data_IF_134378287250
#
_entry.id   IF_134378287250
#
_cell.length_a   1.000
_cell.length_b   1.000
_cell.length_c   1.000
_cell.angle_alpha   90.00
_cell.angle_beta   90.00
_cell.angle_gamma   90.00
#
_symmetry.space_group_name_H-M   'P 1'
#
loop_
_entity.id
_entity.type
_entity.pdbx_description
1 polymer ?
#
# COMPACT_ATOMS: atom_id res chain seq x y z
N UNK A 1 -10.92 -8.60 -0.71
CA UNK A 1 -10.61 -10.04 -0.44
C UNK A 1 -9.27 -10.91 0.37
N UNK A 2 -10.20 -11.58 0.94
CA UNK A 2 -9.12 -11.96 1.96
C UNK A 2 -8.00 -12.54 1.13
N UNK A 3 -8.45 -13.97 0.18
CA UNK A 3 -8.09 -14.93 -1.04
C UNK A 3 -7.10 -14.10 -1.52
N UNK A 4 -7.33 -12.97 -2.03
CA UNK A 4 -6.45 -12.22 -3.12
C UNK A 4 -5.37 -11.75 -2.18
N UNK A 5 -5.51 -11.16 -1.03
CA UNK A 5 -4.25 -10.55 -0.39
C UNK A 5 -3.57 -11.57 -0.06
N UNK A 6 -3.74 -12.86 0.69
CA UNK A 6 -2.93 -14.08 1.23
C UNK A 6 -2.15 -14.63 0.00
N UNK A 7 -2.81 -14.81 -1.54
CA UNK A 7 -2.49 -15.10 -2.78
C UNK A 7 -1.11 -14.46 -2.94
N UNK A 8 -1.44 -13.29 -3.43
CA UNK A 8 -0.18 -12.63 -3.53
C UNK A 8 0.79 -11.92 -2.91
N UNK A 9 0.59 -11.74 -1.34
CA UNK A 9 1.52 -11.29 -0.23
C UNK A 9 2.56 -12.42 -0.81
N UNK A 10 2.54 -13.92 -1.02
CA UNK A 10 3.78 -14.48 -1.31
C UNK A 10 4.55 -14.42 -2.55
N UNK A 11 3.90 -13.31 -3.33
CA UNK A 11 5.05 -12.83 -4.16
C UNK A 11 6.13 -11.76 -3.72
N UNK A 12 6.05 -11.49 -2.81
CA UNK A 12 7.18 -10.71 -2.18
C UNK A 12 7.38 -9.53 -3.07
N UNK A 13 6.00 -8.86 -3.65
CA UNK A 13 6.24 -7.54 -4.31
C UNK A 13 5.65 -6.21 -3.23
N UNK A 14 5.57 -6.45 -1.87
CA UNK A 14 4.87 -5.27 -1.02
C UNK A 14 3.74 -5.94 -0.81
N UNK A 15 2.58 -5.51 -0.01
CA UNK A 15 0.96 -5.56 0.09
C UNK A 15 0.05 -5.17 -0.79
N UNK A 16 -0.46 -6.17 -1.18
CA UNK A 16 -1.87 -5.92 -2.15
C UNK A 16 -3.00 -5.83 -1.39
N UNK A 17 -3.05 -4.54 -2.07
CA UNK A 17 -4.49 -3.84 -1.70
C UNK A 17 -5.75 -4.48 -2.50
N UNK A 18 -7.00 -4.46 -1.91
CA UNK A 18 -8.00 -4.71 -3.09
C UNK A 18 -8.75 -3.78 -3.48
N UNK A 19 -8.88 -2.24 -2.53
CA UNK A 19 -9.13 -1.02 -2.99
C UNK A 19 -8.24 -0.52 -3.09
N UNK A 20 -7.70 -0.41 -4.27
CA UNK A 20 -6.30 0.64 -4.41
C UNK A 20 -6.18 2.01 -3.95
N UNK A 21 -7.67 2.35 -4.58
CA UNK A 21 -8.30 4.05 -4.68
C UNK A 21 -8.64 4.92 -3.20
N UNK A 22 -7.58 5.75 -3.06
CA UNK A 22 -7.91 6.39 -2.01
C UNK A 22 -8.92 7.14 -2.01
N UNK A 23 -9.22 7.27 0.08
CA UNK A 23 -10.43 7.41 0.66
C UNK A 23 -11.00 8.90 0.09
N UNK A 24 -12.39 9.08 -0.45
CA UNK A 24 -12.53 10.42 -0.76
C UNK A 24 -12.67 11.56 0.07
N UNK A 25 -13.06 11.25 1.11
CA UNK A 25 -13.04 12.31 2.07
C UNK A 25 -11.46 13.00 2.37
N UNK A 26 -10.49 12.29 1.72
CA UNK A 26 -8.95 12.94 2.03
C UNK A 26 -8.45 14.40 1.35
N UNK A 27 -7.49 15.06 1.64
CA UNK A 27 -7.35 16.04 0.89
C UNK A 27 -7.10 16.06 -0.61
N UNK A 28 -7.60 16.80 -1.50
CA UNK A 28 -7.23 17.13 -3.36
C UNK A 28 -6.47 16.33 -3.61
N UNK A 29 -5.29 17.18 -2.99
CA UNK A 29 -4.10 16.66 -3.43
C UNK A 29 -3.37 15.32 -3.52
N UNK A 30 -3.67 14.62 -2.21
CA UNK A 30 -3.33 13.12 -1.63
C UNK A 30 -4.45 12.26 -2.77
N UNK A 31 -6.12 12.73 -3.00
CA UNK A 31 -6.47 11.96 -3.77
C UNK A 31 -5.85 11.64 -5.23
N UNK A 32 -5.17 12.44 -5.75
CA UNK A 32 -4.30 12.53 -6.89
C UNK A 32 -3.27 11.87 -7.03
N UNK A 33 -2.72 12.18 -5.88
CA UNK A 33 -1.29 11.04 -5.38
C UNK A 33 -1.41 9.83 -4.98
N UNK A 34 -2.54 9.02 -4.21
CA UNK A 34 -2.48 8.31 -3.58
C UNK A 34 -1.28 7.81 -2.73
N UNK A 35 -1.66 6.86 -1.94
CA UNK A 35 -0.05 5.89 -0.84
C UNK A 35 0.89 5.83 -1.35
N UNK A 36 1.96 6.95 -1.06
CA UNK A 36 3.55 7.22 -1.44
C UNK A 36 4.09 7.10 0.02
N UNK A 37 5.67 6.70 -0.62
CA UNK A 37 6.45 6.65 0.36
C UNK A 37 6.92 7.80 1.60
N UNK A 38 6.61 7.40 2.68
CA UNK A 38 6.49 8.04 4.19
C UNK A 38 5.13 8.23 4.77
N UNK A 39 4.42 7.76 3.76
CA UNK A 39 2.82 7.72 4.81
C UNK A 39 2.38 6.69 5.56
N UNK A 40 1.97 7.25 6.82
CA UNK A 40 1.62 6.44 7.43
C UNK A 40 0.03 6.07 8.03
N UNK A 41 -0.47 4.51 7.88
CA UNK A 41 -1.66 4.60 8.01
C UNK A 41 -2.03 2.92 8.13
N UNK A 42 -3.22 2.44 8.15
CA UNK A 42 -3.43 0.85 8.27
C UNK A 42 -4.11 0.50 6.96
N UNK A 43 -3.96 -0.61 6.71
CA UNK A 43 -4.85 -1.07 5.65
C UNK A 43 -6.18 -1.88 6.00
N UNK A 44 -7.52 -1.11 6.06
CA UNK A 44 -8.91 -1.33 6.56
C UNK A 44 -9.19 -3.15 5.88
N UNK A 45 -10.19 -3.11 6.31
CA UNK A 45 -10.52 -4.67 6.41
C UNK A 45 -11.36 -4.88 4.91
N UNK A 46 -11.93 -3.78 4.18
CA UNK A 46 -12.63 -3.36 2.90
C UNK A 46 -10.85 -4.01 1.98
N UNK A 47 -9.87 -3.47 2.51
CA UNK A 47 -8.95 -4.04 1.46
C UNK A 47 -8.33 -2.74 1.10
N UNK A 48 -8.69 -1.50 1.61
CA UNK A 48 -8.14 -0.11 1.43
C UNK A 48 -6.79 0.66 2.01
N UNK A 49 -6.65 1.59 1.79
CA UNK A 49 -5.03 2.38 3.10
C UNK A 49 -6.01 3.40 3.68
N UNK A 50 -6.19 3.72 4.59
CA UNK A 50 -6.41 4.41 5.40
C UNK A 50 -5.17 5.62 5.87
N UNK A 51 -5.29 6.54 5.11
CA UNK A 51 -4.13 7.56 5.48
C UNK A 51 -4.19 8.44 6.92
N UNK A 52 -3.22 8.96 7.76
CA UNK A 52 -3.03 9.21 8.36
C UNK A 52 -2.04 10.23 8.41
N UNK A 53 -0.93 10.43 8.06
CA UNK A 53 0.37 11.35 7.75
C UNK A 53 1.60 10.55 7.15
N UNK A 54 2.08 11.63 6.32
CA UNK A 54 3.53 11.22 5.67
C UNK A 54 4.60 11.67 6.80
N UNK A 55 5.62 11.14 7.05
CA UNK A 55 6.39 11.37 7.54
C UNK A 55 7.70 12.24 7.05
N UNK A 56 7.96 12.49 5.69
CA UNK A 56 8.85 13.37 5.34
C UNK A 56 8.18 14.86 4.83
N UNK A 57 6.72 15.11 5.58
CA UNK A 57 6.57 16.54 5.29
C UNK A 57 6.50 17.28 6.39
N UNK A 58 6.48 18.27 6.77
CA UNK A 58 6.12 19.21 7.36
C UNK A 58 4.76 19.22 8.40
N UNK A 59 4.00 19.40 9.21
CA UNK A 59 3.34 19.31 10.04
C UNK A 59 2.30 20.03 9.49
N UNK A 60 2.32 21.12 9.01
CA UNK A 60 1.26 22.17 8.42
C UNK A 60 1.17 21.80 6.56
N UNK A 61 1.58 21.02 6.18
CA UNK A 61 1.40 20.19 4.50
C UNK A 61 0.39 20.06 4.39
N UNK A 62 -0.08 20.43 3.11
CA UNK A 62 -1.82 20.47 3.05
C UNK A 62 -2.27 19.06 3.24
N UNK A 63 -1.87 18.34 2.88
CA UNK A 63 -2.36 16.68 3.06
C UNK A 63 -2.45 16.13 4.07
N UNK A 64 -2.06 16.94 5.16
CA UNK A 64 -2.10 16.13 6.82
C UNK A 64 -3.72 16.80 7.27
N UNK A 65 -4.14 18.44 6.59
CA UNK A 65 -5.10 18.50 6.84
C UNK A 65 -5.50 18.95 8.01
N UNK A 66 -4.23 19.70 8.66
CA UNK A 66 -4.04 19.59 9.94
C UNK A 66 -4.02 18.64 11.67
N UNK A 67 -3.96 17.48 10.35
CA UNK A 67 -4.14 15.80 11.53
C UNK A 67 -2.54 15.35 10.94
N UNK A 68 -1.96 15.41 12.36
CA UNK A 68 -0.80 14.83 12.89
C UNK A 68 -0.29 14.73 14.43
N UNK A 69 0.50 13.77 14.86
CA UNK A 69 0.80 13.84 16.50
C UNK A 69 1.28 15.20 16.69
N UNK A 70 0.81 15.55 18.15
CA UNK A 70 1.17 16.99 18.74
C UNK A 70 2.80 17.27 18.39
N UNK A 71 3.57 16.42 18.60
CA UNK A 71 4.89 16.22 18.96
C UNK A 71 5.57 15.65 17.46
N UNK A 72 4.85 15.91 16.60
CA UNK A 72 4.99 15.40 15.34
C UNK A 72 6.14 16.44 14.42
N UNK A 73 7.54 16.03 14.42
CA UNK A 73 8.56 16.30 13.79
C UNK A 73 8.69 15.70 12.64
N UNK A 74 9.34 16.27 11.06
CA UNK A 74 9.47 15.64 9.89
C UNK A 74 10.75 15.01 9.97
N UNK A 75 10.45 13.81 9.59
CA UNK A 75 11.82 12.82 9.26
C UNK A 75 12.66 13.54 7.96
N UNK A 76 13.67 14.42 8.11
CA UNK A 76 14.38 14.93 6.97
C UNK A 76 14.54 13.68 6.08
N UNK A 77 13.93 14.56 4.65
CA UNK A 77 13.26 14.02 3.06
C UNK A 77 14.78 13.28 2.80
N UNK A 78 14.48 11.93 2.62
CA UNK A 78 15.81 11.13 1.86
C UNK A 78 16.14 11.65 0.09
N UNK A 79 17.49 11.31 0.28
CA UNK A 79 17.87 11.92 -1.27
C UNK A 79 17.19 11.18 -2.39
N UNK A 80 16.63 12.15 -3.24
CA UNK A 80 15.68 11.33 -4.51
C UNK A 80 16.70 10.32 -5.54
N UNK A 81 18.16 10.58 -4.72
CA UNK A 81 18.99 9.06 -5.13
C UNK A 81 18.75 7.61 -4.20
N UNK A 82 18.26 7.88 -3.52
CA UNK A 82 17.66 6.72 -2.54
C UNK A 82 16.37 6.11 -2.74
N UNK A 83 15.82 6.31 -3.41
CA UNK A 83 14.97 6.13 -3.99
C UNK A 83 14.94 5.15 -5.08
N UNK A 84 14.70 3.93 -5.57
CA UNK A 84 15.06 3.47 -6.54
C UNK A 84 13.72 3.33 -7.51
N UNK A 85 13.62 3.15 -8.77
CA UNK A 85 12.53 3.26 -9.54
C UNK A 85 12.67 2.28 -10.68
N UNK A 86 11.60 1.68 -10.68
CA UNK A 86 11.36 0.11 -12.11
C UNK A 86 9.66 0.32 -12.94
N UNK A 87 9.99 0.35 -13.93
CA UNK A 87 8.66 0.35 -14.48
C UNK A 87 8.60 -1.04 -15.19
N UNK A 88 7.03 -1.57 -15.42
CA UNK A 88 6.96 -2.91 -15.29
C UNK A 88 6.07 -2.25 -16.87
N UNK A 89 5.89 -3.38 -18.28
CA UNK A 89 5.82 -3.02 -19.30
C UNK A 89 4.10 -3.05 -19.34
N UNK A 90 3.28 -2.37 -19.72
CA UNK A 90 2.08 -2.50 -20.33
C UNK A 90 1.57 -4.67 -20.95
N UNK A 91 0.62 -4.96 -20.49
CA UNK A 91 -0.02 -6.41 -20.18
C UNK A 91 0.89 -7.08 -19.36
N UNK A 92 1.26 -6.62 -18.73
CA UNK A 92 2.42 -7.33 -17.01
C UNK A 92 0.92 -8.05 -16.21
N UNK A 93 1.02 -8.42 -15.26
CA UNK A 93 0.44 -9.52 -14.59
C UNK A 93 1.30 -9.97 -13.19
N UNK A 94 0.21 -9.87 -12.17
CA UNK A 94 1.20 -10.32 -10.65
C UNK A 94 -0.19 -11.50 -10.78
N UNK A 95 0.37 -12.74 -10.29
CA UNK A 95 -1.05 -14.23 -10.58
C UNK A 95 -0.73 -14.50 -9.19
N UNK A 96 -1.32 -15.70 -8.88
CA UNK A 96 -0.83 -16.41 -7.40
C UNK A 96 0.36 -17.52 -8.42
N UNK A 97 0.67 -18.52 -7.43
CA UNK A 97 1.65 -19.46 -7.92
C UNK A 97 0.74 -20.76 -8.97
N UNK A 98 -0.17 -20.89 -8.45
CA UNK A 98 -1.65 -21.85 -8.68
C UNK A 98 -2.28 -21.27 -10.40
N UNK A 99 -1.69 -19.78 -10.25
CA UNK A 99 -2.57 -19.30 -11.70
C UNK A 99 -1.77 -19.20 -12.96
N UNK A 100 -2.50 -19.84 -14.03
CA UNK A 100 -2.05 -20.24 -15.54
C UNK A 100 -2.52 -19.06 -16.38
N UNK A 101 -2.04 -18.28 -17.46
CA UNK A 101 -2.46 -17.63 -18.26
C UNK A 101 -2.86 -18.72 -19.46
N UNK A 102 -4.00 -18.37 -19.89
CA UNK A 102 -4.32 -19.01 -21.17
C UNK A 102 -3.78 -18.56 -22.69
N UNK A 103 -3.39 -18.97 -23.42
CA UNK A 103 -2.53 -18.32 -24.72
C UNK A 103 -3.30 -17.35 -25.69
N UNK A 104 -4.34 -17.30 -25.62
CA UNK A 104 -5.37 -16.18 -26.73
C UNK A 104 -5.93 -15.39 -26.50
N UNK A 105 -6.98 -15.31 -24.84
CA UNK A 105 -7.77 -14.36 -24.71
C UNK A 105 -7.91 -13.65 -23.48
N UNK A 106 -7.10 -13.51 -22.21
CA UNK A 106 -7.07 -12.74 -21.11
C UNK A 106 -8.10 -13.88 -20.13
N UNK A 107 -8.24 -15.49 -20.67
CA UNK A 107 -8.06 -16.12 -19.53
C UNK A 107 -7.01 -16.62 -18.94
N UNK A 108 -7.48 -17.02 -17.46
CA UNK A 108 -6.79 -17.97 -16.58
C UNK A 108 -7.23 -18.87 -16.17
N UNK A 109 -6.30 -20.08 -16.17
CA UNK A 109 -6.84 -21.27 -15.41
C UNK A 109 -5.97 -20.77 -13.65
N UNK A 110 -6.74 -21.87 -12.86
CA UNK A 110 -6.29 -21.93 -11.75
C UNK A 110 -6.35 -23.32 -10.80
N UNK A 111 -4.94 -23.91 -11.20
CA UNK A 111 -4.51 -25.10 -10.71
C UNK A 111 -4.78 -25.59 -9.32
N UNK A 112 -5.49 -25.03 -8.77
CA UNK A 112 -5.26 -25.10 -6.35
C UNK A 112 -6.77 -24.72 -6.48
N UNK A 113 -7.04 -24.90 -4.78
CA UNK A 113 -8.12 -24.26 -3.98
C UNK A 113 -8.24 -23.02 -3.35
N UNK A 114 -6.89 -22.20 -4.34
CA UNK A 114 -6.86 -21.12 -4.30
C UNK A 114 -6.14 -20.15 -5.08
N UNK A 115 -6.83 -18.94 -5.82
CA UNK A 115 -5.69 -18.18 -6.77
C UNK A 115 -5.88 -16.93 -6.62
N UNK A 116 -5.14 -16.14 -7.47
CA UNK A 116 -5.44 -14.55 -7.36
C UNK A 116 -4.79 -13.69 -8.43
N UNK A 117 -5.23 -13.08 -9.39
CA UNK A 117 -4.61 -12.54 -9.88
C UNK A 117 -4.34 -10.90 -10.27
N UNK A 118 -3.71 -9.85 -10.44
CA UNK A 118 -3.70 -8.99 -10.69
C UNK A 118 -3.08 -8.34 -12.03
N UNK A 119 -4.14 -8.23 -13.12
CA UNK A 119 -3.81 -7.84 -14.80
C UNK A 119 -3.78 -6.25 -14.91
N UNK A 120 -2.47 -5.79 -15.43
CA UNK A 120 -1.91 -4.41 -15.70
C UNK A 120 -1.45 -4.04 -16.80
N UNK A 121 -3.04 -3.55 -17.41
CA UNK A 121 -2.55 -3.63 -18.95
C UNK A 121 -2.05 -2.41 -19.40
N UNK A 122 -1.99 -1.39 -18.38
CA UNK A 122 -0.88 -0.55 -18.68
C UNK A 122 0.59 -0.27 -18.12
N UNK A 123 0.73 -1.57 -17.56
CA UNK A 123 2.13 -2.12 -16.62
C UNK A 123 1.84 -1.14 -15.56
N UNK A 124 2.95 -0.61 -14.23
CA UNK A 124 2.92 -0.45 -13.26
C UNK A 124 4.73 0.05 -13.01
N UNK A 125 4.49 0.92 -11.75
CA UNK A 125 5.53 1.96 -11.46
C UNK A 125 5.75 1.43 -10.11
N UNK A 126 6.80 1.21 -9.75
CA UNK A 126 7.61 0.79 -8.93
C UNK A 126 8.25 1.78 -8.05
N UNK A 127 8.06 2.63 -6.78
CA UNK A 127 9.37 3.56 -6.47
C UNK A 127 9.50 2.57 -4.67
N UNK A 128 11.00 3.01 -4.37
CA UNK A 128 11.04 2.41 -3.38
C UNK A 128 12.46 2.77 -2.60
N UNK A 129 12.36 2.58 -1.24
CA UNK A 129 13.33 3.33 -0.80
C UNK A 129 14.42 2.51 -0.69
N UNK A 130 15.58 2.89 -0.74
CA UNK A 130 16.82 1.47 -0.90
C UNK A 130 17.42 1.50 0.50
N UNK A 131 17.62 2.51 1.31
CA UNK A 131 18.08 2.24 2.98
C UNK A 131 16.96 2.88 3.48
N UNK A 132 16.16 1.91 4.23
CA UNK A 132 15.41 2.20 5.15
C UNK A 132 15.41 1.95 6.81
N UNK A 133 16.52 1.93 7.31
CA UNK A 133 16.58 2.19 8.57
C UNK A 133 16.51 3.53 9.28
N UNK A 134 16.72 4.49 8.91
CA UNK A 134 16.62 5.55 9.05
C UNK A 134 14.99 6.17 9.05
N UNK A 135 14.03 5.95 8.35
CA UNK A 135 12.80 5.61 8.26
C UNK A 135 12.25 4.57 9.16
N UNK A 136 12.72 2.96 9.74
CA UNK A 136 12.36 2.23 10.61
C UNK A 136 13.02 2.66 12.23
N UNK A 137 14.03 3.59 12.15
CA UNK A 137 14.01 4.02 13.69
C UNK A 137 13.43 5.27 14.61
N UNK A 138 13.56 6.29 13.23
CA UNK A 138 12.68 6.94 13.17
C UNK A 138 11.05 6.56 14.03
N UNK A 139 10.31 5.60 12.49
CA UNK A 139 9.29 4.99 13.29
C UNK A 139 9.06 4.66 14.48
N UNK A 140 10.13 3.80 14.82
CA UNK A 140 10.71 3.09 15.95
C UNK A 140 10.70 3.81 17.30
N UNK A 141 10.92 5.21 17.41
CA UNK A 141 10.88 6.23 17.98
C UNK A 141 9.88 6.57 18.61
N UNK A 142 8.80 7.10 17.63
CA UNK A 142 7.57 7.59 17.36
C UNK A 142 6.31 6.77 17.26
N UNK A 143 6.49 5.46 17.14
CA UNK A 143 5.04 4.65 17.24
C UNK A 143 4.29 4.93 18.42
N UNK A 144 5.09 4.43 19.78
CA UNK A 144 3.95 5.44 20.90
C UNK A 144 3.07 6.28 20.64
N UNK A 145 4.01 7.58 20.58
CA UNK A 145 2.61 8.74 20.16
C UNK A 145 2.08 8.56 18.91
N UNK A 146 2.13 7.33 18.34
CA UNK A 146 1.52 7.93 17.11
C UNK A 146 0.14 6.84 17.28
N UNK A 147 0.38 5.72 18.29
CA UNK A 147 -0.75 4.39 18.54
C UNK A 147 -1.91 5.75 19.40
N UNK A 148 -1.09 6.58 20.26
CA UNK A 148 -1.78 7.78 21.32
C UNK A 148 -2.19 8.27 20.64
N UNK A 149 -2.00 9.16 19.24
CA UNK A 149 -2.58 10.23 18.76
C UNK A 149 -3.81 9.28 17.76
N UNK A 150 -3.87 8.20 17.27
CA UNK A 150 -4.54 7.63 16.22
C UNK A 150 -5.89 6.97 17.11
N UNK A 151 -5.51 6.67 18.18
CA UNK A 151 -6.38 6.06 19.20
C UNK A 151 -7.06 7.27 19.85
N UNK A 152 -6.53 8.23 20.59
CA UNK A 152 -7.05 8.90 21.49
C UNK A 152 -7.30 9.85 21.21
N UNK A 153 -6.54 10.77 20.26
CA UNK A 153 -7.06 11.84 19.21
C UNK A 153 -8.25 11.75 18.29
N UNK A 154 -7.69 10.54 17.19
CA UNK A 154 -8.88 9.89 16.06
C UNK A 154 -9.44 9.14 16.08
N UNK A 155 -9.82 8.23 17.50
CA UNK A 155 -10.81 7.38 17.77
C UNK A 155 -10.59 6.32 16.63
N UNK A 156 -9.39 5.72 16.30
CA UNK A 156 -9.49 4.44 15.09
C UNK A 156 -9.27 3.18 15.36
N UNK A 157 -9.02 3.50 16.84
CA UNK A 157 -8.81 2.14 17.32
C UNK A 157 -8.31 0.89 16.97
N UNK A 158 -6.87 1.62 16.24
CA UNK A 158 -5.83 0.37 16.06
C UNK A 158 -5.62 -0.45 17.23
N UNK A 159 -5.17 -1.34 16.72
CA UNK A 159 -4.34 -3.06 17.73
C UNK A 159 -3.03 -2.47 17.11
N UNK A 160 -2.13 -3.04 17.97
CA UNK A 160 -0.45 -3.57 17.91
C UNK A 160 -0.09 -4.08 17.01
N UNK A 161 0.76 -3.58 15.61
CA UNK A 161 0.87 -4.46 14.66
C UNK A 161 0.32 -3.72 13.29
N UNK A 162 -1.27 -3.09 13.14
CA UNK A 162 -1.61 -2.79 12.50
C UNK A 162 -1.32 -1.38 11.88
N UNK A 163 -0.12 -0.39 12.47
CA UNK A 163 0.57 0.15 11.69
C UNK A 163 1.20 0.44 10.89
N UNK A 164 1.06 0.84 9.46
CA UNK A 164 1.98 0.26 8.49
C UNK A 164 2.84 1.99 8.38
N UNK A 165 4.15 1.80 7.66
CA UNK A 165 4.90 2.90 7.27
C UNK A 165 5.27 2.59 5.92
N UNK A 166 5.11 3.69 4.77
CA UNK A 166 5.22 2.90 3.21
C UNK A 166 6.59 3.45 3.03
N UNK A 167 7.45 2.73 2.91
CA UNK A 167 8.40 2.16 2.53
C UNK A 167 8.89 2.14 0.94
N UNK A 168 7.87 2.00 0.00
CA UNK A 168 7.57 2.04 -1.50
C UNK A 168 6.16 1.57 -1.39
N UNK A 169 5.84 1.72 -3.29
CA UNK A 169 4.58 1.41 -3.52
C UNK A 169 5.04 1.17 -5.09
N UNK A 170 4.04 0.07 -5.52
CA UNK A 170 3.66 0.51 -7.05
C UNK A 170 2.47 0.55 -7.34
N UNK A 171 2.56 1.46 -8.38
CA UNK A 171 1.29 2.00 -8.58
C UNK A 171 0.84 1.84 -10.48
N UNK A 172 -0.58 1.64 -10.61
CA UNK A 172 -0.72 1.66 -12.29
C UNK A 172 -1.83 2.49 -12.38
N UNK A 173 -1.99 2.87 -13.55
CA UNK A 173 -2.98 3.82 -13.77
C UNK A 173 -4.37 2.84 -14.51
N UNK A 174 -4.45 2.14 -14.38
CA UNK A 174 -5.59 0.86 -14.60
C UNK A 174 -5.22 -0.54 -13.97
N UNK A 175 -6.13 -1.27 -13.74
CA UNK A 175 -5.61 -3.07 -13.07
C UNK A 175 -7.36 -3.41 -12.96
N UNK A 176 -7.05 -4.95 -12.99
CA UNK A 176 -8.02 -5.82 -13.28
C UNK A 176 -7.38 -6.66 -11.87
N UNK A 177 -8.75 -7.03 -11.11
CA UNK A 177 -8.22 -7.72 -9.96
C UNK A 177 -9.26 -9.38 -9.91
N UNK A 178 -8.45 -10.30 -9.95
CA UNK A 178 -9.52 -11.16 -9.39
C UNK A 178 -9.02 -12.30 -8.42
N UNK A 179 -10.08 -12.96 -7.89
CA UNK A 179 -9.51 -14.26 -7.00
C UNK A 179 -10.41 -14.88 -6.51
N UNK A 180 -9.82 -16.42 -6.36
CA UNK A 180 -10.95 -17.60 -6.52
C UNK A 180 -10.56 -18.44 -5.62
N UNK A 181 -11.46 -19.25 -5.24
CA UNK A 181 -11.61 -20.26 -3.68
C UNK A 181 -12.35 -21.07 -4.52
N UNK A 182 -11.59 -22.59 -4.84
CA UNK A 182 -12.66 -23.54 -4.50
C UNK A 182 -13.40 -23.61 -3.70
N UNK A 183 -15.04 -24.02 -3.17
CA UNK A 183 -15.25 -24.45 -1.74
C UNK A 183 -15.38 -25.56 -2.73
N UNK A 184 -15.21 -26.81 -2.10
CA UNK A 184 -15.80 -28.18 -1.51
C UNK A 184 -16.68 -28.48 -1.33
N UNK A 185 -18.10 -28.44 -2.47
CA UNK A 185 -19.46 -28.84 -1.59
C UNK A 185 -19.78 -29.95 -0.40
#
# INVERSE_FOLDING_TARGET
SEVYRNQLLRRKRGFPLYVPGPQRNLPAEYQRMGVSIGDVGRVTPEGGFDFFFNIFLPADHPIHANYVPEDFFPLLRYDSRDVSLQDYEPGNYVSSHSVHLCDSEGFVSCEGPNGAVLALPHGSHLEKLEEIEHARRYAARNAESWYRYVNETRGRGLTNGSLYLITGCEKSQSGGMASFQNVEA
#
